data_IF_950438731761
#
_entry.id   IF_950438731761
#
_cell.length_a   1.000
_cell.length_b   1.000
_cell.length_c   1.000
_cell.angle_alpha   90.00
_cell.angle_beta   90.00
_cell.angle_gamma   90.00
#
_symmetry.space_group_name_H-M   'P 1'
#
loop_
_entity.id
_entity.type
_entity.pdbx_description
1 polymer ?
#
# COMPACT_ATOMS: atom_id res chain seq x y z
N UNK A 1 -36.56 -16.62 29.70
CA UNK A 1 -35.26 -17.01 28.24
C UNK A 1 -35.38 -16.08 27.35
N UNK A 2 -36.17 -14.32 27.63
CA UNK A 2 -35.73 -14.29 26.27
C UNK A 2 -35.00 -12.84 26.32
N UNK A 3 -34.06 -12.67 27.77
CA UNK A 3 -33.43 -11.62 28.05
C UNK A 3 -31.70 -11.92 27.84
N UNK A 4 -31.53 -12.95 27.15
CA UNK A 4 -30.17 -13.12 26.97
C UNK A 4 -29.38 -13.22 25.48
N UNK A 5 -30.11 -12.91 24.19
CA UNK A 5 -30.06 -13.11 23.00
C UNK A 5 -30.00 -11.42 22.75
N UNK A 6 -30.16 -10.68 23.42
CA UNK A 6 -29.47 -9.08 23.20
C UNK A 6 -28.73 -8.76 22.98
N UNK A 7 -28.29 -9.33 24.14
CA UNK A 7 -26.62 -9.12 24.84
C UNK A 7 -25.43 -9.49 24.67
N UNK A 8 -25.83 -10.88 23.63
CA UNK A 8 -24.82 -11.64 23.23
C UNK A 8 -24.93 -10.91 21.98
N UNK A 9 -25.69 -10.53 21.36
CA UNK A 9 -25.78 -9.93 19.93
C UNK A 9 -24.96 -8.09 20.24
N UNK A 10 -25.54 -8.17 20.81
CA UNK A 10 -24.86 -6.76 20.80
C UNK A 10 -23.00 -6.77 21.37
N UNK A 11 -22.65 -8.09 22.48
CA UNK A 11 -21.21 -7.93 22.28
C UNK A 11 -20.31 -8.40 20.68
N UNK A 12 -21.23 -9.16 19.77
CA UNK A 12 -20.60 -9.44 19.09
C UNK A 12 -20.90 -8.11 17.80
N UNK A 13 -21.28 -7.01 18.48
CA UNK A 13 -21.47 -5.88 16.81
C UNK A 13 -20.28 -5.17 17.07
N UNK A 14 -19.72 -4.66 18.29
CA UNK A 14 -18.79 -4.01 19.06
C UNK A 14 -17.12 -4.65 18.36
N UNK A 15 -16.96 -5.44 17.89
CA UNK A 15 -15.70 -5.20 17.28
C UNK A 15 -16.04 -5.09 15.68
N UNK A 16 -17.00 -4.62 14.99
CA UNK A 16 -17.22 -4.65 13.54
C UNK A 16 -16.74 -2.88 13.68
N UNK A 17 -16.90 -1.76 14.33
CA UNK A 17 -16.30 -0.65 14.37
C UNK A 17 -15.40 0.15 14.72
N UNK A 18 -14.15 -1.01 15.05
CA UNK A 18 -12.65 -0.27 15.15
C UNK A 18 -12.17 -0.63 13.74
N UNK A 19 -12.62 -0.09 12.56
CA UNK A 19 -12.17 -0.74 11.27
C UNK A 19 -11.58 0.76 10.66
N UNK A 20 -11.10 2.15 11.12
CA UNK A 20 -10.46 2.86 10.63
C UNK A 20 -10.03 3.94 11.56
N UNK A 21 -8.34 3.20 11.82
CA UNK A 21 -7.43 4.41 12.24
C UNK A 21 -7.25 4.87 11.84
N UNK A 22 -6.76 6.38 11.99
CA UNK A 22 -6.20 7.34 10.72
C UNK A 22 -4.72 6.78 11.09
N UNK A 23 -3.84 6.96 10.06
CA UNK A 23 -2.48 7.22 10.04
C UNK A 23 -1.92 8.09 11.72
N UNK A 24 -2.44 8.94 11.29
CA UNK A 24 -2.09 9.89 12.79
C UNK A 24 -2.70 8.93 13.92
N UNK A 25 -3.55 8.37 14.19
CA UNK A 25 -3.77 8.12 15.08
C UNK A 25 -3.21 6.70 15.42
N UNK A 26 -2.98 6.17 14.63
CA UNK A 26 -1.51 5.06 14.74
C UNK A 26 -0.28 5.44 15.26
N UNK A 27 0.14 6.14 14.66
CA UNK A 27 1.41 6.81 14.74
C UNK A 27 1.60 7.76 16.53
N UNK A 28 0.68 8.31 16.68
CA UNK A 28 0.56 8.95 18.28
C UNK A 28 0.34 7.62 19.03
N UNK A 29 -0.48 6.89 18.77
CA UNK A 29 -0.59 5.07 19.65
C UNK A 29 0.83 4.94 19.27
N UNK A 30 1.83 4.24 18.92
CA UNK A 30 3.12 4.57 18.56
C UNK A 30 4.42 5.12 19.62
N UNK A 31 3.35 6.50 20.07
CA UNK A 31 4.62 7.01 20.48
C UNK A 31 5.00 8.56 19.79
N UNK A 32 5.07 8.76 19.01
CA UNK A 32 5.59 9.71 17.96
C UNK A 32 4.92 11.19 18.25
N UNK A 33 5.70 12.30 18.15
CA UNK A 33 4.92 13.60 18.57
C UNK A 33 3.94 13.79 18.35
N UNK A 34 2.97 14.83 18.40
CA UNK A 34 1.42 14.87 17.61
C UNK A 34 2.15 15.51 16.25
N UNK A 35 2.87 16.93 16.02
CA UNK A 35 3.45 17.40 14.97
C UNK A 35 3.87 16.17 14.05
N UNK A 36 4.92 15.38 14.52
CA UNK A 36 5.87 14.49 13.21
C UNK A 36 4.06 13.53 12.76
N UNK A 37 3.25 12.85 13.67
CA UNK A 37 2.28 11.93 13.38
C UNK A 37 1.41 12.88 12.21
N UNK A 38 1.04 14.02 12.54
CA UNK A 38 0.24 15.01 11.32
C UNK A 38 0.81 15.30 10.35
N UNK A 39 2.54 15.63 10.61
CA UNK A 39 3.38 16.24 9.27
C UNK A 39 3.30 14.80 8.56
N UNK A 40 2.90 13.40 8.96
CA UNK A 40 3.30 12.41 8.33
C UNK A 40 2.57 12.16 7.29
N UNK A 41 0.73 12.41 8.35
CA UNK A 41 -0.35 11.78 7.52
C UNK A 41 -0.70 12.70 6.41
N UNK A 42 -0.10 13.82 6.48
CA UNK A 42 -0.48 15.09 5.21
C UNK A 42 0.44 14.53 4.31
N UNK A 43 1.74 14.29 4.33
CA UNK A 43 2.67 14.22 3.45
C UNK A 43 2.61 12.25 2.83
N UNK A 44 2.27 11.35 3.38
CA UNK A 44 1.48 10.36 3.41
C UNK A 44 0.63 10.45 2.04
N UNK A 45 -0.67 11.71 2.20
CA UNK A 45 -1.77 11.71 1.23
C UNK A 45 -1.37 12.39 0.26
N UNK A 46 -0.58 13.28 0.46
CA UNK A 46 0.29 14.29 -0.56
C UNK A 46 1.02 13.07 -1.60
N UNK A 47 1.61 12.34 -1.10
CA UNK A 47 2.95 11.23 -2.04
C UNK A 47 1.92 10.41 -2.50
N UNK A 48 1.11 9.61 -1.92
CA UNK A 48 0.03 8.75 -2.94
C UNK A 48 -0.87 9.57 -3.84
N UNK A 49 -1.47 10.62 -3.64
CA UNK A 49 -1.55 11.53 -4.71
C UNK A 49 -1.07 12.00 -5.61
N UNK A 50 0.84 12.14 -5.99
CA UNK A 50 1.63 12.37 -6.31
C UNK A 50 2.09 11.26 -7.54
N UNK A 51 1.74 9.78 -7.07
CA UNK A 51 1.98 8.81 -7.64
C UNK A 51 0.74 8.54 -8.76
N UNK A 52 -0.26 8.74 -8.28
CA UNK A 52 -1.60 8.81 -8.83
C UNK A 52 -1.57 9.66 -9.98
N UNK A 53 -1.51 10.88 -9.97
CA UNK A 53 -1.12 12.30 -10.58
C UNK A 53 -2.23 13.19 -10.56
N UNK A 54 -3.18 12.26 -9.43
CA UNK A 54 -4.30 13.43 -8.69
C UNK A 54 -4.05 14.65 -8.28
N UNK A 55 -2.87 15.26 -8.32
CA UNK A 55 -3.09 16.21 -7.99
C UNK A 55 -3.32 17.03 -6.43
N UNK A 56 -3.38 16.72 -5.65
CA UNK A 56 -4.08 17.07 -4.30
C UNK A 56 -2.91 16.64 -3.28
N UNK A 57 -2.21 17.83 -3.54
CA UNK A 57 -0.89 17.89 -2.00
C UNK A 57 -1.74 18.58 -1.05
N UNK A 58 -1.38 18.12 0.69
CA UNK A 58 -1.44 18.45 1.68
C UNK A 58 -0.56 18.65 2.74
N UNK A 59 -0.32 19.91 2.31
CA UNK A 59 0.80 20.29 3.15
C UNK A 59 0.61 22.31 3.97
N UNK A 60 0.89 22.05 5.12
CA UNK A 60 0.42 23.12 5.81
C UNK A 60 2.11 23.70 5.84
N UNK A 61 1.87 24.77 5.17
CA UNK A 61 3.63 25.54 4.75
C UNK A 61 3.72 25.93 5.75
N UNK A 62 3.56 27.25 6.33
CA UNK A 62 3.32 27.87 7.74
C UNK A 62 3.64 27.01 8.75
N UNK A 63 3.34 26.03 9.12
CA UNK A 63 3.39 24.81 10.32
C UNK A 63 5.49 24.03 9.69
N UNK A 64 5.05 23.44 8.36
CA UNK A 64 6.42 23.05 7.84
C UNK A 64 7.38 23.94 8.17
N UNK A 65 7.35 25.34 7.60
CA UNK A 65 8.63 26.45 7.86
C UNK A 65 8.75 26.51 9.21
N UNK A 66 8.10 26.12 10.15
CA UNK A 66 8.47 26.62 11.74
C UNK A 66 8.73 25.47 12.65
N UNK A 67 7.99 24.17 12.45
CA UNK A 67 7.90 23.21 13.01
C UNK A 67 8.91 21.81 12.46
N UNK A 68 9.60 21.76 12.92
CA UNK A 68 11.13 20.65 12.49
C UNK A 68 10.14 19.62 12.50
N UNK A 69 9.25 18.73 13.45
CA UNK A 69 8.96 17.40 13.52
C UNK A 69 7.70 17.34 12.91
N UNK A 70 6.76 18.11 12.30
CA UNK A 70 6.09 18.02 11.47
C UNK A 70 6.99 18.03 10.11
N UNK A 71 7.55 18.99 9.55
CA UNK A 71 8.50 18.86 8.22
C UNK A 71 9.01 17.53 8.06
N UNK A 72 9.35 17.11 8.92
CA UNK A 72 10.31 15.63 9.09
C UNK A 72 9.19 14.58 8.40
N UNK A 73 8.01 14.91 9.49
CA UNK A 73 7.31 13.56 9.52
C UNK A 73 6.25 13.54 8.17
N UNK A 74 6.35 15.19 7.66
CA UNK A 74 5.58 15.38 6.24
C UNK A 74 6.58 14.51 4.97
N UNK A 75 8.02 15.21 4.97
CA UNK A 75 8.87 14.69 4.38
C UNK A 75 9.49 12.52 4.14
N UNK A 76 8.96 12.60 5.23
CA UNK A 76 9.09 10.83 5.53
C UNK A 76 7.72 10.24 4.79
N UNK A 77 6.74 10.98 5.44
CA UNK A 77 5.31 10.39 4.79
C UNK A 77 5.10 10.66 3.32
N UNK A 78 5.41 11.48 2.84
CA UNK A 78 5.88 11.38 1.39
C UNK A 78 6.34 10.45 0.87
N UNK A 79 7.34 10.59 0.87
CA UNK A 79 8.17 9.69 0.50
C UNK A 79 7.79 8.03 0.47
N UNK A 80 7.63 7.86 1.53
CA UNK A 80 7.50 6.23 1.89
C UNK A 80 5.89 6.24 1.14
N UNK A 81 4.75 7.00 1.17
CA UNK A 81 3.43 6.49 0.25
C UNK A 81 3.63 7.08 -1.20
N UNK A 82 4.74 7.48 -1.18
CA UNK A 82 4.60 7.62 -3.06
C UNK A 82 5.76 6.50 -3.94
N UNK A 83 6.29 5.96 -3.16
CA UNK A 83 7.00 4.43 -3.58
C UNK A 83 5.96 3.65 -3.33
N UNK A 84 5.45 3.20 -2.28
CA UNK A 84 4.46 2.04 -1.99
C UNK A 84 3.18 2.54 -3.24
N UNK A 85 3.13 3.66 -3.37
CA UNK A 85 1.70 3.76 -4.62
C UNK A 85 2.37 3.61 -5.73
N UNK A 86 3.62 4.23 -6.33
CA UNK A 86 4.26 3.76 -7.32
C UNK A 86 4.52 1.93 -7.18
N UNK A 87 5.26 1.46 -6.06
CA UNK A 87 5.26 0.11 -6.19
C UNK A 87 3.91 -0.53 -7.07
N UNK A 88 3.05 -0.19 -6.23
CA UNK A 88 1.58 -0.81 -6.38
C UNK A 88 1.21 -0.84 -7.75
N UNK A 89 1.17 0.42 -8.58
CA UNK A 89 0.81 0.73 -9.93
C UNK A 89 1.58 -0.34 -10.52
N UNK A 90 2.76 -0.18 -10.69
CA UNK A 90 3.91 -0.82 -11.33
C UNK A 90 3.21 -2.23 -10.95
N UNK A 91 2.79 -3.06 -10.29
CA UNK A 91 2.87 -4.56 -9.88
C UNK A 91 1.41 -4.48 -10.97
N UNK A 92 0.49 -3.59 -11.28
CA UNK A 92 -0.34 -4.01 -11.82
C UNK A 92 -0.31 -3.61 -13.21
N UNK A 93 0.30 -2.61 -13.48
CA UNK A 93 0.73 -2.17 -15.34
C UNK A 93 1.96 -2.99 -15.88
N UNK A 94 3.09 -3.77 -14.80
CA UNK A 94 3.65 -4.37 -15.44
C UNK A 94 2.76 -6.32 -15.29
N UNK A 95 2.74 -6.58 -16.47
CA UNK A 95 2.60 -8.16 -16.84
C UNK A 95 3.53 -8.99 -15.88
N UNK A 96 2.72 -9.75 -15.24
CA UNK A 96 3.22 -11.54 -14.35
C UNK A 96 4.68 -11.08 -14.58
N UNK A 97 5.69 -11.13 -14.27
CA UNK A 97 6.66 -11.11 -15.05
C UNK A 97 7.55 -12.39 -14.57
N UNK A 98 6.99 -13.16 -13.55
CA UNK A 98 7.17 -14.63 -13.22
C UNK A 98 6.56 -15.40 -14.20
N UNK A 99 5.16 -15.11 -14.10
CA UNK A 99 4.21 -15.97 -15.51
C UNK A 99 4.90 -15.75 -16.74
N UNK A 100 5.43 -15.14 -17.12
CA UNK A 100 5.76 -14.75 -18.53
C UNK A 100 7.03 -15.26 -18.36
N UNK A 101 8.29 -15.59 -17.62
CA UNK A 101 9.12 -16.01 -17.66
C UNK A 101 9.30 -18.10 -17.76
N UNK A 102 7.75 -18.17 -16.60
CA UNK A 102 7.52 -19.76 -16.78
C UNK A 102 6.46 -19.86 -18.08
N UNK A 103 5.67 -19.01 -19.00
CA UNK A 103 5.49 -20.00 -20.08
C UNK A 103 6.63 -19.18 -21.04
N UNK A 104 7.42 -18.54 -21.03
CA UNK A 104 8.46 -18.88 -21.89
C UNK A 104 9.56 -19.96 -21.79
N UNK A 105 9.78 -20.53 -20.36
CA UNK A 105 10.96 -21.65 -19.96
C UNK A 105 9.74 -22.91 -20.61
N UNK A 106 8.27 -22.88 -20.88
CA UNK A 106 7.69 -23.79 -20.97
C UNK A 106 7.20 -23.98 -22.58
N UNK A 107 7.49 -23.01 -23.30
CA UNK A 107 7.85 -22.86 -24.87
C UNK A 107 8.58 -23.63 -25.53
N UNK A 108 10.47 -22.91 -24.55
CA UNK A 108 11.48 -23.68 -24.62
C UNK A 108 11.58 -24.96 -24.75
N UNK A 109 10.93 -25.20 -23.81
CA UNK A 109 11.09 -26.75 -23.82
C UNK A 109 10.48 -27.71 -24.69
N UNK A 110 9.40 -26.97 -25.03
CA UNK A 110 8.35 -28.21 -25.56
C UNK A 110 8.86 -27.84 -27.66
N UNK A 111 9.61 -26.80 -27.69
CA UNK A 111 10.47 -26.32 -28.90
C UNK A 111 11.18 -27.47 -29.30
N UNK A 112 12.20 -27.79 -28.14
CA UNK A 112 13.47 -28.11 -27.73
C UNK A 112 12.32 -29.93 -28.16
N UNK A 113 11.60 -30.04 -27.26
CA UNK A 113 10.81 -31.84 -27.65
C UNK A 113 10.28 -31.58 -28.80
N UNK A 114 10.01 -31.05 -29.56
CA UNK A 114 9.42 -30.54 -31.40
C UNK A 114 10.65 -31.05 -31.54
N UNK A 115 12.05 -30.43 -31.68
CA UNK A 115 13.35 -30.68 -32.89
C UNK A 115 13.66 -31.71 -32.41
N UNK A 116 14.08 -32.43 -31.62
CA UNK A 116 14.32 -33.72 -30.98
C UNK A 116 13.62 -34.94 -31.59
N UNK A 117 12.39 -34.75 -31.76
CA UNK A 117 11.31 -35.69 -31.96
C UNK A 117 11.86 -35.58 -33.95
N UNK A 118 12.37 -34.63 -34.51
CA UNK A 118 11.82 -34.22 -36.07
C UNK A 118 13.31 -35.14 -35.95
N UNK A 119 14.28 -34.53 -35.30
CA UNK A 119 15.76 -35.40 -35.93
C UNK A 119 15.69 -36.97 -35.84
N UNK A 120 14.82 -37.78 -34.70
CA UNK A 120 14.75 -39.12 -34.64
C UNK A 120 13.88 -39.52 -35.56
N UNK A 121 13.09 -39.23 -36.66
CA UNK A 121 12.33 -39.18 -37.51
C UNK A 121 12.82 -39.50 -38.82
N UNK A 122 14.16 -38.75 -39.12
CA UNK A 122 14.75 -38.74 -40.29
C UNK A 122 16.51 -40.00 -40.45
#
# INVERSE_FOLDING_TARGET
MLGRVPIVLAVLLVPLLSGCQSTCDYLLAQGYPPAFASGYADGCASGDSAAKALGAFRKNVPVYLADRQYATGWDDGFRQCQASATAAIERHLLPDSDRDRDWQHQVDQDMAKAMSRSLKRS
#
